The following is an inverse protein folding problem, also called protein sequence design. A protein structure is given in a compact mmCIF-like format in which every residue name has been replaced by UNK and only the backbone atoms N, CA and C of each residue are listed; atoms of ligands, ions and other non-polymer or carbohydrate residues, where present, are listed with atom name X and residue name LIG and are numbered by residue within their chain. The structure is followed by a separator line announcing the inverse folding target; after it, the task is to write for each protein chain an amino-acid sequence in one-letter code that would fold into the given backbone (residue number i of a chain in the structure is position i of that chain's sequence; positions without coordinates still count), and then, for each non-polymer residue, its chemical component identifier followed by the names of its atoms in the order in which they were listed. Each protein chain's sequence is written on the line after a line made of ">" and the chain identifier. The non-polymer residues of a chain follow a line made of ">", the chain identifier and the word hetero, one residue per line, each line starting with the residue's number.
data_IF_565799196943
#
_entry.id   IF_565799196943
#
_cell.length_a   1.000
_cell.length_b   1.000
_cell.length_c   1.000
_cell.angle_alpha   90.00
_cell.angle_beta   90.00
_cell.angle_gamma   90.00
#
_symmetry.space_group_name_H-M   'P 1'
#
loop_
_entity.id
_entity.type
_entity.pdbx_description
1 polymer ?
#
# COMPACT_ATOMS: atom_id res chain seq x y z
N UNK A 1 5.99 31.58 -3.23
CA UNK A 1 5.83 29.86 -3.03
C UNK A 1 4.32 29.79 -3.05
N UNK A 2 3.98 29.08 -4.31
CA UNK A 2 2.40 28.64 -4.52
C UNK A 2 1.96 27.77 -3.73
N UNK A 3 0.56 27.86 -3.27
CA UNK A 3 -0.36 27.65 -2.37
C UNK A 3 -0.41 25.40 -2.61
N UNK A 4 0.12 25.31 -3.88
CA UNK A 4 0.45 23.86 -4.40
C UNK A 4 1.70 23.46 -3.73
N UNK A 5 2.85 24.00 -3.17
CA UNK A 5 3.64 23.76 -2.76
C UNK A 5 3.98 23.47 -1.30
N UNK A 6 2.90 24.61 -0.26
CA UNK A 6 2.41 24.14 1.08
C UNK A 6 1.92 23.10 1.04
N UNK A 7 0.70 22.51 -0.23
CA UNK A 7 -0.18 21.28 0.80
C UNK A 7 0.22 19.80 0.15
N UNK A 8 1.58 19.97 -1.23
CA UNK A 8 2.19 18.93 -1.45
C UNK A 8 3.11 18.68 0.06
N UNK A 9 3.88 19.52 1.47
CA UNK A 9 4.77 19.28 1.91
C UNK A 9 3.53 18.92 3.27
N UNK A 10 2.07 19.08 3.30
CA UNK A 10 1.57 18.75 4.35
C UNK A 10 1.00 17.14 4.04
N UNK A 11 0.40 16.94 2.47
CA UNK A 11 0.58 15.52 2.07
C UNK A 11 1.65 14.59 2.52
N UNK A 12 3.16 15.21 2.20
CA UNK A 12 3.73 14.24 2.52
C UNK A 12 4.32 13.50 3.75
N UNK A 13 3.81 14.81 4.80
CA UNK A 13 4.01 14.66 6.45
C UNK A 13 3.30 13.97 6.73
N UNK A 14 1.96 14.08 6.45
CA UNK A 14 1.03 12.78 7.07
C UNK A 14 1.36 10.90 5.90
N UNK A 15 1.73 11.72 5.30
CA UNK A 15 1.96 10.23 4.52
C UNK A 15 3.05 9.34 5.53
N UNK A 16 4.18 10.06 5.74
CA UNK A 16 5.21 9.62 6.01
C UNK A 16 5.02 9.66 7.72
N UNK A 17 3.97 10.40 8.17
CA UNK A 17 3.97 9.62 9.58
C UNK A 17 2.59 8.67 10.03
N UNK A 18 2.04 8.33 9.13
CA UNK A 18 1.26 7.43 8.70
C UNK A 18 2.01 6.00 8.79
N UNK A 19 2.66 6.12 7.88
CA UNK A 19 3.31 4.51 7.11
C UNK A 19 4.42 4.50 8.65
N UNK A 20 4.95 5.09 9.51
CA UNK A 20 5.70 5.31 10.86
C UNK A 20 4.79 4.65 11.62
N UNK A 21 3.69 4.92 11.72
CA UNK A 21 2.85 4.56 12.93
C UNK A 21 1.74 2.42 12.24
N UNK A 22 2.16 2.55 11.18
CA UNK A 22 1.71 1.05 10.36
C UNK A 22 2.78 0.47 11.13
N UNK A 23 4.33 0.81 10.70
CA UNK A 23 5.36 0.33 10.67
C UNK A 23 4.94 -0.37 12.61
N UNK A 24 5.00 1.27 13.18
CA UNK A 24 4.79 0.21 14.98
C UNK A 24 3.97 -0.75 15.05
N UNK A 25 2.40 -0.40 14.63
CA UNK A 25 1.68 -1.15 14.68
C UNK A 25 1.82 -2.75 14.20
N UNK A 26 2.79 -2.92 13.38
CA UNK A 26 3.14 -4.21 13.16
C UNK A 26 4.09 -4.90 13.57
N UNK A 27 5.13 -3.77 14.64
CA UNK A 27 5.60 -4.72 15.38
C UNK A 27 5.02 -4.67 17.13
N UNK A 28 4.47 -3.69 17.37
CA UNK A 28 3.39 -4.18 18.38
C UNK A 28 2.70 -5.45 18.34
N UNK A 29 2.19 -5.72 17.01
CA UNK A 29 1.44 -7.10 16.54
C UNK A 29 2.05 -8.30 16.69
N UNK A 30 3.46 -8.21 16.18
CA UNK A 30 4.59 -8.91 16.23
C UNK A 30 4.82 -9.27 17.74
N UNK A 31 5.26 -8.46 18.12
CA UNK A 31 5.33 -8.40 20.24
C UNK A 31 4.24 -8.87 20.97
N UNK A 32 2.93 -9.12 20.51
CA UNK A 32 1.66 -9.58 21.25
C UNK A 32 2.19 -11.01 21.14
N UNK A 33 2.01 -11.22 19.50
CA UNK A 33 1.94 -12.65 18.98
C UNK A 33 3.30 -13.60 19.99
N UNK A 34 4.75 -12.92 19.81
CA UNK A 34 5.52 -13.80 20.49
C UNK A 34 5.44 -13.70 22.07
N UNK A 35 4.65 -12.74 23.12
CA UNK A 35 4.47 -12.78 24.27
C UNK A 35 3.29 -14.27 24.21
N UNK A 36 2.25 -14.18 23.61
CA UNK A 36 1.62 -16.10 23.49
C UNK A 36 2.36 -16.78 23.08
N UNK A 37 2.94 -17.08 22.05
CA UNK A 37 3.37 -17.77 21.80
C UNK A 37 4.61 -18.60 23.10
N UNK A 38 5.36 -17.12 23.94
CA UNK A 38 6.52 -17.52 24.70
C UNK A 38 5.31 -18.28 26.26
N UNK A 39 4.14 -17.61 26.41
CA UNK A 39 3.43 -18.91 27.16
C UNK A 39 2.95 -19.65 26.76
N UNK A 40 3.06 -20.38 25.84
CA UNK A 40 2.26 -21.52 24.88
C UNK A 40 0.79 -21.19 24.84
N UNK A 41 0.32 -19.99 24.47
CA UNK A 41 -0.86 -19.89 24.14
C UNK A 41 -0.82 -19.68 22.72
N UNK A 42 -1.85 -21.06 22.04
CA UNK A 42 -2.26 -21.27 20.59
C UNK A 42 -3.18 -20.16 20.59
N UNK A 43 -2.82 -19.59 19.34
CA UNK A 43 -3.58 -18.49 18.41
C UNK A 43 -4.82 -18.84 17.61
N UNK A 44 -5.58 -18.51 17.60
CA UNK A 44 -7.02 -19.34 17.03
C UNK A 44 -6.54 -18.99 15.32
N UNK A 45 -6.89 -19.84 14.45
CA UNK A 45 -6.89 -19.57 12.90
C UNK A 45 -7.33 -18.63 12.37
N UNK A 46 -8.17 -17.74 13.46
CA UNK A 46 -8.67 -17.01 12.95
C UNK A 46 -8.53 -15.43 13.16
N UNK A 47 -7.48 -15.08 13.67
CA UNK A 47 -6.72 -14.26 13.93
C UNK A 47 -5.82 -13.34 13.49
N UNK A 48 -7.12 -12.61 12.70
CA UNK A 48 -6.66 -11.30 11.93
C UNK A 48 -6.45 -9.97 12.50
N UNK A 49 -6.88 -9.70 14.03
CA UNK A 49 -6.52 -8.69 14.59
C UNK A 49 -7.91 -7.87 14.08
N UNK A 50 -8.87 -8.66 14.13
CA UNK A 50 -10.61 -8.57 14.42
C UNK A 50 -11.18 -7.82 15.99
N UNK A 51 -12.01 -7.15 15.78
CA UNK A 51 -12.52 -7.04 17.07
C UNK A 51 -12.73 -8.03 18.35
N UNK A 52 -13.02 -9.82 17.92
CA UNK A 52 -13.09 -10.27 17.76
C UNK A 52 -11.75 -11.38 18.67
N UNK A 53 -11.24 -11.25 17.84
CA UNK A 53 -9.79 -11.51 18.49
C UNK A 53 -8.88 -10.19 19.34
N UNK A 54 -8.95 -9.29 19.18
CA UNK A 54 -8.79 -8.66 20.15
C UNK A 54 -9.11 -8.74 21.78
N UNK A 55 -10.50 -8.71 21.77
CA UNK A 55 -11.51 -8.63 23.04
C UNK A 55 -10.86 -10.45 23.20
N UNK A 56 -10.67 -11.95 22.60
CA UNK A 56 -10.28 -12.88 23.05
C UNK A 56 -9.06 -12.51 23.86
N UNK A 57 -8.26 -12.14 23.20
CA UNK A 57 -6.68 -11.30 23.86
C UNK A 57 -6.96 -10.83 25.31
N UNK A 58 -8.03 -9.82 25.09
CA UNK A 58 -8.01 -9.42 26.52
C UNK A 58 -8.56 -9.73 27.40
N UNK A 59 -9.24 -11.45 27.32
CA UNK A 59 -9.70 -11.88 28.14
C UNK A 59 -8.49 -13.28 28.55
N UNK A 60 -7.44 -13.62 28.38
CA UNK A 60 -6.34 -13.95 28.77
C UNK A 60 -6.00 -13.95 29.91
N UNK A 61 -5.48 -14.76 31.22
CA UNK A 61 -5.06 -14.64 32.13
C UNK A 61 -3.43 -15.33 31.93
N UNK A 62 -2.89 -15.20 32.24
CA UNK A 62 -1.53 -15.35 32.41
C UNK A 62 -0.86 -16.13 33.97
N UNK A 63 -0.93 -16.81 34.35
CA UNK A 63 -0.13 -17.67 35.47
C UNK A 63 0.89 -16.53 36.24
N UNK A 64 1.64 -16.01 35.20
CA UNK A 64 2.50 -14.86 35.92
C UNK A 64 2.38 -13.43 35.91
N UNK A 65 2.19 -12.54 36.87
CA UNK A 65 1.24 -10.90 36.41
C UNK A 65 2.10 -9.90 35.86
N UNK A 66 3.78 -10.86 35.55
CA UNK A 66 4.79 -9.79 34.34
C UNK A 66 4.17 -10.13 33.40
N UNK A 67 4.08 -11.12 33.24
CA UNK A 67 3.45 -11.63 31.60
C UNK A 67 2.17 -10.95 30.96
N UNK A 68 0.82 -10.51 32.21
CA UNK A 68 -0.53 -10.11 32.00
C UNK A 68 -0.47 -8.80 32.09
N UNK A 69 0.61 -8.41 33.09
CA UNK A 69 0.93 -6.68 32.85
C UNK A 69 1.22 -6.31 31.53
N UNK A 70 3.03 -7.11 31.01
CA UNK A 70 3.29 -6.69 29.60
C UNK A 70 2.38 -7.26 28.33
N UNK A 71 1.34 -8.38 28.30
CA UNK A 71 0.27 -8.31 27.19
C UNK A 71 -0.74 -7.32 27.76
N UNK A 72 -1.21 -6.90 28.59
CA UNK A 72 -1.84 -5.39 28.81
C UNK A 72 -1.11 -4.30 28.03
N UNK A 73 -0.20 -4.08 28.44
CA UNK A 73 0.61 -2.59 28.26
C UNK A 73 0.59 -2.69 26.89
N UNK A 74 0.90 -3.55 25.92
CA UNK A 74 1.23 -3.91 24.35
C UNK A 74 -0.37 -3.70 23.77
N UNK A 75 -1.38 -4.24 24.30
CA UNK A 75 -2.73 -4.07 23.67
C UNK A 75 -2.99 -2.43 24.05
N UNK A 76 -2.46 -1.73 25.12
CA UNK A 76 -2.98 -0.83 25.08
C UNK A 76 -2.69 0.53 24.12
N UNK A 77 -1.08 -0.01 23.94
CA UNK A 77 -0.04 0.79 23.09
C UNK A 77 -0.69 0.41 21.41
N UNK A 78 -1.47 -1.19 21.11
CA UNK A 78 -1.71 -1.50 20.11
C UNK A 78 -3.18 -0.33 19.60
N UNK A 79 -4.07 -0.48 20.48
CA UNK A 79 -5.41 0.66 20.90
C UNK A 79 -5.37 2.22 20.17
N UNK A 80 -4.31 2.69 20.63
CA UNK A 80 -3.38 3.87 20.81
C UNK A 80 -2.85 4.20 19.15
N UNK A 81 -2.28 3.25 18.90
CA UNK A 81 -1.57 3.18 17.36
C UNK A 81 -2.62 3.15 16.29
N UNK A 82 -3.78 2.16 16.87
CA UNK A 82 -4.85 2.33 15.57
C UNK A 82 -5.65 3.90 15.50
N UNK A 83 -5.91 4.13 16.60
CA UNK A 83 -6.41 5.41 16.82
C UNK A 83 -5.72 6.96 16.61
N UNK A 84 -4.58 6.82 15.88
CA UNK A 84 -3.58 7.49 15.51
C UNK A 84 -3.94 7.47 13.97
N UNK A 85 -3.81 6.10 13.44
CA UNK A 85 -3.71 5.77 12.19
C UNK A 85 -5.36 6.68 12.15
N UNK A 86 -6.38 6.06 12.43
CA UNK A 86 -7.08 6.68 11.96
C UNK A 86 -7.66 7.86 12.33
N UNK A 87 -6.94 9.09 12.81
CA UNK A 87 -6.95 10.24 12.61
C UNK A 87 -6.13 10.73 11.58
N UNK A 88 -5.12 9.92 11.48
CA UNK A 88 -3.97 10.34 9.92
C UNK A 88 -5.18 10.13 8.75
N UNK A 89 -5.73 8.72 8.71
CA UNK A 89 -6.36 8.69 7.70
C UNK A 89 -7.51 9.75 7.01
N UNK A 90 -7.91 10.36 8.36
CA UNK A 90 -9.27 11.51 8.29
C UNK A 90 -8.70 12.39 7.55
N UNK A 91 -7.26 12.90 8.58
CA UNK A 91 -6.73 14.53 7.86
C UNK A 91 -6.48 13.94 6.50
N UNK A 92 -5.76 13.04 5.75
CA UNK A 92 -5.73 12.79 4.50
C UNK A 92 -6.96 12.42 3.75
N UNK A 93 -7.88 12.17 4.52
CA UNK A 93 -9.53 12.19 3.75
C UNK A 93 -9.97 13.87 3.71
N UNK A 94 -9.52 14.26 4.08
CA UNK A 94 -9.95 15.72 4.42
C UNK A 94 -9.24 16.56 3.41
N UNK A 95 -7.69 16.54 3.40
CA UNK A 95 -7.27 16.72 2.35
C UNK A 95 -7.16 16.74 1.12
N UNK A 96 -8.20 15.19 0.39
CA UNK A 96 -8.16 15.40 -0.30
C UNK A 96 -9.71 15.65 -1.29
N UNK A 97 -9.89 16.64 -0.45
CA UNK A 97 -11.28 17.17 -0.86
C UNK A 97 -10.94 19.03 -0.92
N UNK A 98 -10.30 19.39 -0.79
CA UNK A 98 -9.77 20.37 -0.60
C UNK A 98 -9.35 20.64 -2.44
N UNK A 99 -9.64 21.69 -2.99
CA UNK A 99 -9.29 22.55 -4.23
C UNK A 99 -8.05 21.93 -5.04
N UNK A 100 -6.89 21.69 -3.96
CA UNK A 100 -5.82 21.16 -4.49
C UNK A 100 -5.41 20.04 -5.15
N UNK A 101 -6.19 18.86 -4.61
CA UNK A 101 -6.17 17.69 -4.71
C UNK A 101 -7.52 17.32 -5.75
N UNK A 102 -9.20 18.13 -5.58
CA UNK A 102 -9.99 17.37 -5.63
C UNK A 102 -10.26 16.98 -7.02
N UNK A 103 -9.72 17.72 -7.93
CA UNK A 103 -9.38 17.13 -9.37
C UNK A 103 -8.82 15.99 -9.60
N UNK A 104 -7.88 15.95 -9.17
CA UNK A 104 -7.09 14.38 -9.25
C UNK A 104 -7.23 13.57 -8.91
N UNK A 105 -8.01 13.88 -7.59
CA UNK A 105 -8.47 12.77 -6.96
C UNK A 105 -9.72 11.99 -7.39
N UNK A 106 -10.65 13.01 -8.15
CA UNK A 106 -11.89 12.69 -8.88
C UNK A 106 -11.35 11.90 -10.26
N UNK A 107 -10.25 11.87 -11.21
CA UNK A 107 -9.48 11.13 -11.92
C UNK A 107 -9.08 9.83 -11.83
N UNK A 108 -8.64 9.93 -10.77
CA UNK A 108 -7.89 8.64 -10.15
C UNK A 108 -9.00 7.76 -9.37
N UNK A 109 -10.18 8.02 -9.06
CA UNK A 109 -10.86 7.57 -8.87
C UNK A 109 -11.99 6.75 -9.67
N UNK A 110 -11.84 7.03 -10.96
CA UNK A 110 -11.86 6.49 -12.13
C UNK A 110 -11.16 4.59 -12.26
N UNK A 111 -10.30 5.17 -11.82
CA UNK A 111 -9.31 3.75 -11.96
C UNK A 111 -8.98 2.92 -11.41
N UNK A 112 -9.80 1.19 -11.55
CA UNK A 112 -10.31 0.11 -10.75
C UNK A 112 -9.18 -0.23 -9.61
N UNK A 113 -9.73 -0.13 -8.51
CA UNK A 113 -8.42 -0.99 -7.41
C UNK A 113 -7.50 0.52 -6.58
N UNK A 114 -8.43 1.84 -7.19
CA UNK A 114 -7.45 3.02 -6.59
C UNK A 114 -8.74 3.20 -5.28
N UNK A 115 -8.37 3.68 -4.19
CA UNK A 115 -9.09 3.66 -3.41
C UNK A 115 -8.71 5.91 -3.00
N UNK A 116 -9.37 6.25 -2.38
CA UNK A 116 -8.60 7.89 -1.85
C UNK A 116 -7.61 8.14 -1.44
N UNK A 117 -7.60 6.95 -0.22
CA UNK A 117 -6.11 6.89 0.36
C UNK A 117 -4.71 6.43 -0.26
N UNK A 118 -5.37 5.65 -1.52
CA UNK A 118 -4.34 5.58 -2.55
C UNK A 118 -3.77 6.81 -3.06
N UNK A 119 -5.01 7.29 -3.61
CA UNK A 119 -4.82 8.38 -4.76
C UNK A 119 -3.73 9.52 -3.99
N UNK A 120 -4.25 9.89 -2.54
CA UNK A 120 -3.33 10.97 -1.75
C UNK A 120 -2.32 10.50 -1.72
N UNK A 121 -1.46 9.15 -1.62
CA UNK A 121 -0.44 8.73 -1.37
C UNK A 121 0.43 9.04 -2.68
N UNK A 122 -0.78 8.29 -3.96
CA UNK A 122 -0.05 8.37 -5.50
C UNK A 122 0.36 10.05 -5.61
N UNK A 123 -0.67 10.76 -5.32
CA UNK A 123 -0.09 12.29 -5.92
C UNK A 123 0.85 12.78 -5.36
N UNK A 124 0.90 12.38 -3.56
CA UNK A 124 2.29 12.66 -2.79
C UNK A 124 3.50 12.75 -3.48
N UNK A 125 3.21 10.96 -3.77
CA UNK A 125 4.81 10.26 -4.22
C UNK A 125 5.39 10.93 -5.93
N UNK A 126 4.34 10.49 -6.52
CA UNK A 126 4.29 11.13 -8.19
C UNK A 126 4.17 12.74 -8.30
N UNK A 127 4.03 13.90 -7.33
CA UNK A 127 3.98 14.98 -7.71
C UNK A 127 3.61 14.97 -9.13
N UNK A 128 4.15 16.28 -9.55
CA UNK A 128 3.96 16.72 -10.78
C UNK A 128 4.50 15.09 -11.88
N UNK A 129 3.77 14.18 -12.64
CA UNK A 129 3.37 13.58 -13.50
C UNK A 129 4.08 14.06 -14.23
N UNK A 130 4.09 14.78 -14.92
CA UNK A 130 4.96 15.08 -16.78
C UNK A 130 6.85 15.11 -16.00
N UNK A 131 7.30 14.96 -15.30
CA UNK A 131 8.58 15.18 -14.52
C UNK A 131 9.23 12.98 -15.16
N UNK A 132 7.91 12.28 -15.37
CA UNK A 132 8.15 10.99 -16.08
C UNK A 132 8.21 11.19 -17.68
N UNK A 133 9.47 11.12 -18.21
CA UNK A 133 9.00 11.29 -20.09
C UNK A 133 8.36 9.86 -20.42
N UNK A 134 8.65 8.82 -19.65
CA UNK A 134 7.97 7.38 -20.16
C UNK A 134 7.57 6.95 -19.09
N UNK A 135 6.79 5.69 -19.36
CA UNK A 135 6.22 4.80 -18.60
C UNK A 135 7.42 4.21 -17.59
N UNK A 136 8.79 3.68 -18.55
CA UNK A 136 9.54 2.92 -18.03
C UNK A 136 10.84 3.63 -17.06
N UNK A 137 10.62 5.08 -17.11
CA UNK A 137 11.28 5.98 -16.06
C UNK A 137 10.27 5.56 -15.20
N UNK A 138 8.97 5.68 -14.87
CA UNK A 138 7.61 5.53 -13.63
C UNK A 138 7.71 4.22 -13.36
N UNK A 139 7.64 3.42 -13.87
CA UNK A 139 7.98 2.20 -13.80
C UNK A 139 9.03 1.68 -12.60
N UNK A 140 10.59 2.31 -13.01
CA UNK A 140 12.08 2.44 -12.37
C UNK A 140 11.64 3.12 -10.98
N UNK A 141 10.99 4.15 -11.47
CA UNK A 141 10.36 4.54 -9.66
C UNK A 141 10.04 3.93 -8.91
N UNK A 142 8.87 3.49 -9.36
CA UNK A 142 7.89 2.85 -8.73
C UNK A 142 8.72 1.15 -8.31
N UNK A 143 9.64 1.04 -9.01
CA UNK A 143 10.37 -0.52 -8.39
C UNK A 143 9.52 -1.55 -9.17
N UNK A 144 9.19 -1.59 -10.62
CA UNK A 144 8.01 -2.49 -11.14
C UNK A 144 9.00 -2.38 -12.75
N UNK A 145 10.23 -2.63 -12.16
CA UNK A 145 11.15 -3.10 -13.51
C UNK A 145 11.65 -4.61 -13.05
N UNK A 146 12.06 -5.24 -13.73
CA UNK A 146 13.07 -6.22 -13.06
C UNK A 146 14.61 -5.74 -12.82
N UNK A 147 15.51 -6.32 -11.99
CA UNK A 147 16.48 -6.01 -11.82
C UNK A 147 17.72 -7.08 -12.38
N UNK A 148 18.24 -6.66 -13.42
CA UNK A 148 19.33 -7.33 -14.52
C UNK A 148 20.46 -6.66 -14.14
N UNK A 149 21.38 -7.62 -13.78
CA UNK A 149 22.99 -8.18 -13.58
C UNK A 149 23.02 -8.67 -14.85
N UNK A 150 24.22 -7.64 -15.70
CA UNK A 150 24.92 -8.10 -16.89
C UNK A 150 26.84 -8.13 -16.51
N UNK A 151 27.24 -9.38 -16.87
CA UNK A 151 28.65 -9.54 -16.33
C UNK A 151 29.13 -10.05 -17.57
N UNK A 152 29.86 -9.27 -18.62
CA UNK A 152 30.37 -9.50 -19.66
C UNK A 152 29.17 -9.91 -20.75
N UNK A 153 29.16 -10.77 -21.60
CA UNK A 153 28.49 -11.32 -22.18
C UNK A 153 26.45 -12.02 -21.90
N UNK A 154 26.58 -11.91 -20.84
CA UNK A 154 25.37 -13.04 -19.90
C UNK A 154 24.48 -11.71 -19.17
N UNK A 155 23.61 -11.55 -19.27
CA UNK A 155 22.58 -11.31 -18.68
C UNK A 155 21.47 -12.00 -17.61
N UNK A 156 21.27 -11.56 -16.04
CA UNK A 156 20.60 -12.34 -15.62
C UNK A 156 19.63 -11.47 -14.78
N UNK A 157 18.43 -11.89 -14.82
CA UNK A 157 17.62 -11.49 -14.28
C UNK A 157 17.43 -11.71 -12.49
N UNK A 158 18.09 -10.73 -12.17
CA UNK A 158 17.69 -11.43 -10.41
C UNK A 158 16.52 -10.97 -9.73
N UNK A 159 15.28 -11.04 -10.44
CA UNK A 159 14.23 -10.66 -9.86
C UNK A 159 13.73 -8.94 -9.78
N UNK A 160 13.32 -8.54 -9.03
CA UNK A 160 12.66 -6.74 -9.14
C UNK A 160 13.97 -6.32 -8.11
N UNK A 161 14.32 -4.77 -8.95
CA UNK A 161 14.97 -3.85 -8.41
C UNK A 161 14.90 -3.15 -6.78
N UNK A 162 16.14 -3.67 -6.25
CA UNK A 162 16.23 -3.02 -4.84
C UNK A 162 16.34 -1.78 -4.84
N UNK A 163 16.46 -0.49 -5.79
CA UNK A 163 16.39 0.59 -5.82
C UNK A 163 15.00 0.84 -6.24
N UNK A 164 14.37 1.31 -5.08
CA UNK A 164 12.89 1.52 -5.48
C UNK A 164 12.27 2.30 -4.40
N UNK A 165 11.21 2.97 -4.26
CA UNK A 165 10.22 3.68 -3.65
C UNK A 165 9.21 2.14 -3.29
N UNK A 166 10.14 1.50 -2.28
CA UNK A 166 9.11 0.25 -1.70
C UNK A 166 7.50 0.57 -1.27
N UNK A 167 7.01 2.00 -0.70
CA UNK A 167 6.13 1.98 -0.58
C UNK A 167 4.62 2.22 -1.66
N UNK A 168 5.53 2.89 -2.29
CA UNK A 168 4.36 3.10 -3.45
C UNK A 168 4.30 1.34 -4.37
N UNK A 169 5.04 0.90 -4.69
CA UNK A 169 5.36 -0.63 -5.22
C UNK A 169 4.39 -1.61 -4.47
N UNK A 170 4.63 -1.71 -2.63
CA UNK A 170 3.67 -2.49 -1.74
C UNK A 170 2.06 -1.94 -2.32
N UNK A 171 1.90 -0.50 -2.31
CA UNK A 171 0.41 -0.19 -2.58
C UNK A 171 -0.18 0.02 -3.99
N UNK A 172 0.80 -0.45 -5.14
CA UNK A 172 0.42 -0.20 -6.28
C UNK A 172 0.03 -2.55 -6.56
N UNK A 173 1.00 -3.05 -6.03
CA UNK A 173 0.56 -3.93 -5.97
C UNK A 173 -0.90 -4.26 -4.93
N UNK A 174 -0.64 -4.34 -3.85
CA UNK A 174 -2.01 -4.57 -3.22
C UNK A 174 -3.55 -3.74 -4.16
N UNK A 175 -3.30 -2.93 -4.67
CA UNK A 175 -4.68 -2.03 -5.82
C UNK A 175 -4.57 -2.52 -6.76
N UNK A 176 -3.28 -3.64 -7.64
CA UNK A 176 -3.71 -4.44 -8.35
C UNK A 176 -4.60 -5.69 -8.24
N UNK A 177 -4.60 -6.23 -7.05
CA UNK A 177 -5.33 -7.48 -6.52
C UNK A 177 -6.81 -6.98 -6.34
N UNK A 178 -7.23 -6.09 -6.44
CA UNK A 178 -8.67 -5.34 -6.23
C UNK A 178 -8.90 -5.08 -7.79
N UNK A 179 -7.97 -4.33 -8.14
CA UNK A 179 -8.32 -4.02 -10.01
C UNK A 179 -8.10 -5.16 -10.65
N UNK A 180 -7.68 -6.38 -10.75
CA UNK A 180 -8.31 -7.57 -11.43
C UNK A 180 -9.49 -8.30 -10.95
N UNK A 181 -10.07 -7.84 -9.66
CA UNK A 181 -11.44 -8.69 -9.92
C UNK A 181 -12.34 -7.39 -10.27
N UNK A 182 -11.77 -6.77 -10.73
CA UNK A 182 -12.82 -5.26 -11.36
C UNK A 182 -12.91 -4.50 -12.65
N UNK A 183 -11.79 -4.89 -13.33
CA UNK A 183 -11.20 -4.81 -14.26
C UNK A 183 -11.15 -5.99 -15.12
N UNK A 184 -11.98 -5.81 -16.37
CA UNK A 184 -11.95 -7.31 -17.00
C UNK A 184 -11.08 -7.33 -18.11
N UNK A 185 -10.33 -6.13 -18.53
CA UNK A 185 -9.08 -6.37 -19.23
C UNK A 185 -7.80 -6.53 -18.27
N UNK A 186 -8.02 -6.26 -17.10
CA UNK A 186 -7.05 -6.71 -15.93
C UNK A 186 -7.04 -7.91 -15.71
N UNK A 187 -8.04 -8.52 -15.89
CA UNK A 187 -8.65 -10.20 -15.38
C UNK A 187 -7.86 -11.13 -16.12
N UNK A 188 -8.19 -10.68 -17.25
CA UNK A 188 -8.09 -11.68 -18.48
C UNK A 188 -6.66 -11.38 -18.54
N UNK A 189 -5.62 -10.37 -18.71
CA UNK A 189 -4.09 -10.31 -18.68
C UNK A 189 -3.81 -10.66 -17.65
N UNK A 190 -3.99 -10.52 -16.21
CA UNK A 190 -3.70 -11.78 -15.03
C UNK A 190 -4.07 -13.36 -15.61
N UNK A 191 -4.92 -13.93 -16.21
CA UNK A 191 -5.20 -15.12 -15.94
C UNK A 191 -4.08 -15.66 -16.92
N UNK A 192 -4.04 -14.79 -18.19
CA UNK A 192 -3.24 -15.45 -19.91
C UNK A 192 -1.64 -14.95 -18.60
N UNK A 193 -1.47 -14.43 -18.00
CA UNK A 193 -0.27 -14.28 -17.45
C UNK A 193 -0.19 -15.23 -16.39
N UNK A 194 -0.99 -15.96 -15.51
CA UNK A 194 -0.87 -16.68 -14.42
C UNK A 194 -0.56 -18.24 -15.17
N UNK A 195 -0.36 -18.47 -16.41
CA UNK A 195 -0.34 -19.65 -17.16
C UNK A 195 0.69 -20.07 -17.36
N UNK A 196 1.65 -18.96 -17.72
CA UNK A 196 3.38 -18.75 -18.17
C UNK A 196 3.79 -18.81 -16.50
N UNK A 197 3.43 -18.07 -15.07
CA UNK A 197 4.14 -17.71 -14.56
C UNK A 197 3.41 -18.04 -13.22
N UNK A 198 4.32 -17.84 -11.93
CA UNK A 198 3.77 -17.54 -10.57
C UNK A 198 2.27 -16.26 -10.35
N UNK A 199 1.38 -16.73 -9.85
CA UNK A 199 0.64 -15.05 -9.56
C UNK A 199 1.25 -14.18 -8.74
N UNK A 200 2.51 -14.21 -8.09
CA UNK A 200 2.92 -13.60 -7.31
C UNK A 200 4.16 -12.64 -8.17
N UNK A 201 3.98 -13.11 -9.29
CA UNK A 201 5.17 -12.57 -10.38
C UNK A 201 4.02 -11.91 -11.51
N UNK A 202 3.21 -12.72 -12.08
CA UNK A 202 1.71 -11.99 -12.44
C UNK A 202 1.15 -10.72 -11.93
N UNK A 203 0.98 -10.31 -10.82
CA UNK A 203 0.13 -9.63 -10.64
C UNK A 203 1.47 -8.36 -10.17
N UNK A 204 2.68 -8.79 -10.33
CA UNK A 204 3.51 -7.29 -11.00
C UNK A 204 3.78 -6.44 -12.30
N UNK A 205 3.25 -7.56 -13.47
CA UNK A 205 2.94 -7.11 -14.64
C UNK A 205 1.71 -6.04 -14.46
N UNK A 206 0.59 -6.66 -13.78
CA UNK A 206 -0.55 -6.30 -13.49
C UNK A 206 -0.14 -4.71 -12.96
N UNK A 207 0.38 -4.66 -12.34
CA UNK A 207 0.91 -3.28 -11.17
C UNK A 207 1.57 -2.09 -12.25
N UNK A 208 2.36 -2.92 -13.05
CA UNK A 208 3.35 -2.08 -14.16
C UNK A 208 1.78 -1.39 -15.03
N UNK A 209 0.41 -2.51 -15.55
CA UNK A 209 -0.35 -1.88 -16.70
C UNK A 209 -1.25 -1.23 -16.11
N UNK A 210 -1.61 -1.26 -14.37
CA UNK A 210 -2.41 -0.45 -13.63
C UNK A 210 -1.10 1.05 -13.10
N UNK A 211 0.08 1.26 -13.31
CA UNK A 211 0.73 2.04 -13.50
C UNK A 211 0.51 2.94 -14.35
N UNK A 212 0.54 2.39 -16.33
CA UNK A 212 0.34 3.16 -17.33
C UNK A 212 -1.23 4.35 -16.97
N UNK A 213 -2.10 3.20 -16.34
CA UNK A 213 -3.75 3.69 -16.63
C UNK A 213 -3.74 4.98 -15.23
N UNK A 214 -3.27 4.89 -14.35
CA UNK A 214 -2.72 5.84 -13.73
C UNK A 214 -2.04 7.21 -14.23
N UNK A 215 -0.85 6.86 -14.83
CA UNK A 215 0.34 7.64 -15.64
C UNK A 215 -0.88 8.35 -16.98
N UNK A 216 -1.68 7.56 -17.56
CA UNK A 216 -2.79 8.28 -18.98
C UNK A 216 -3.63 9.37 -17.84
N UNK A 217 -4.33 8.69 -17.13
CA UNK A 217 -5.56 9.33 -16.65
C UNK A 217 -5.01 10.89 -15.93
N UNK A 218 -3.92 11.10 -15.38
CA UNK A 218 -2.80 12.01 -14.74
C UNK A 218 -2.35 12.86 -16.00
N UNK A 219 -1.58 12.60 -17.02
CA UNK A 219 -1.62 13.28 -17.77
C UNK A 219 -2.19 13.60 -18.66
N UNK A 220 -3.24 13.06 -19.35
CA UNK A 220 -3.85 13.54 -20.47
C UNK A 220 -6.00 14.57 -19.60
N UNK A 221 -5.26 14.22 -18.69
CA UNK A 221 -6.36 14.82 -17.31
C UNK A 221 -8.13 14.54 -18.14
N UNK A 222 -8.05 12.43 -18.30
CA UNK A 222 -8.86 12.81 -18.40
C UNK A 222 -9.46 10.90 -18.02
N UNK A 223 -10.60 10.91 -17.34
CA UNK A 223 -11.32 9.85 -16.47
C UNK A 223 -11.05 8.13 -17.11
N UNK A 224 -10.65 7.38 -16.57
CA UNK A 224 -10.40 6.19 -17.15
C UNK A 224 -11.68 5.59 -17.41
N UNK A 225 -11.95 5.19 -18.81
CA UNK A 225 -13.23 3.85 -19.01
C UNK A 225 -12.44 2.34 -19.24
N UNK A 226 -13.14 1.71 -17.96
CA UNK A 226 -12.97 0.25 -18.66
C UNK A 226 -13.33 -0.07 -20.14
N UNK A 227 -12.20 -0.78 -20.53
CA UNK A 227 -12.63 -1.30 -22.08
C UNK A 227 -13.97 -2.36 -21.98
N UNK A 228 -14.87 -2.48 -22.11
CA UNK A 228 -15.57 -3.55 -22.94
C UNK A 228 -15.50 -4.34 -23.62
N UNK A 229 -14.79 -5.39 -23.39
CA UNK A 229 -14.65 -6.48 -24.65
C UNK A 229 -15.84 -6.99 -25.35
#
# INVERSE_FOLDING_TARGET
>A
RSTQGRSSAASDVYKRQRQSMVRKQTRCKNQIKSILFFYGITIPEEGHWSRRFIHWIESIRMERASGDFALKAHLEELKHLRQIIANLNRAILSLSRTEAYRSEVLLLKSVPGISTLTDMILLTDLSDISRFSSLDKLASYAGLVPDIKSSGETEYSTGITFRRNAALRSLLIESSWVAVRKDPALMMAFNKLSLRMKKTQAIVHIARKLLNRIRFVLKNRQKYVPAVI
#
